data_IF_125094937915
#
_entry.id   IF_125094937915
#
_cell.length_a   1.000
_cell.length_b   1.000
_cell.length_c   1.000
_cell.angle_alpha   90.00
_cell.angle_beta   90.00
_cell.angle_gamma   90.00
#
_symmetry.space_group_name_H-M   'P 1'
#
loop_
_entity.id
_entity.type
_entity.pdbx_description
1 polymer ?
#
# COMPACT_ATOMS: atom_id res chain seq x y z
N UNK A 1 0.60 -18.55 -24.88
CA UNK A 1 1.70 -18.59 -24.31
C UNK A 1 0.88 -18.08 -23.17
N UNK A 2 1.32 -19.06 -21.92
CA UNK A 2 0.87 -18.84 -20.74
C UNK A 2 1.66 -18.12 -19.95
N UNK A 3 1.43 -17.00 -20.16
CA UNK A 3 1.93 -15.67 -18.69
C UNK A 3 1.98 -16.57 -17.73
N UNK A 4 3.45 -17.08 -17.09
CA UNK A 4 3.49 -17.18 -15.91
C UNK A 4 3.54 -15.50 -15.10
N UNK A 5 2.02 -15.28 -14.71
CA UNK A 5 1.98 -14.71 -13.04
C UNK A 5 3.43 -14.37 -11.76
N UNK A 6 4.05 -14.06 -12.28
CA UNK A 6 4.72 -13.93 -11.26
C UNK A 6 4.29 -12.78 -10.18
N UNK A 7 3.43 -14.16 -9.27
CA UNK A 7 2.79 -13.16 -7.92
C UNK A 7 3.71 -12.57 -7.07
N UNK A 8 4.59 -11.44 -7.68
CA UNK A 8 5.43 -10.64 -7.00
C UNK A 8 4.93 -9.85 -5.69
N UNK A 9 4.89 -9.65 -4.25
CA UNK A 9 4.14 -8.98 -3.44
C UNK A 9 5.48 -7.78 -3.71
N UNK A 10 4.82 -6.50 -3.54
CA UNK A 10 5.41 -5.49 -3.73
C UNK A 10 4.89 -4.16 -2.47
N UNK A 11 5.98 -4.26 -1.63
CA UNK A 11 5.97 -3.60 -0.30
C UNK A 11 6.58 -2.11 -0.84
N UNK A 12 5.62 -1.34 -0.42
CA UNK A 12 5.64 0.82 -0.32
C UNK A 12 5.73 0.90 0.79
N UNK A 13 6.88 1.85 1.38
CA UNK A 13 6.75 2.86 2.43
C UNK A 13 5.57 3.76 1.93
N UNK A 14 4.83 4.28 2.80
CA UNK A 14 4.19 5.82 2.68
C UNK A 14 4.14 6.46 3.47
N UNK A 15 4.52 7.48 3.06
CA UNK A 15 4.57 8.81 3.73
C UNK A 15 3.31 9.95 3.29
N UNK A 16 3.43 10.81 4.59
CA UNK A 16 2.20 11.54 4.30
C UNK A 16 2.27 12.58 4.50
N UNK A 17 2.25 13.97 3.97
CA UNK A 17 2.36 15.24 3.99
C UNK A 17 2.00 16.16 5.57
N UNK A 18 1.39 15.47 6.19
CA UNK A 18 0.79 15.95 7.27
C UNK A 18 1.45 14.62 8.32
N UNK A 19 1.56 14.86 9.44
CA UNK A 19 2.01 13.83 10.24
C UNK A 19 0.56 13.41 11.02
N UNK A 20 0.47 12.13 10.86
CA UNK A 20 -1.21 11.73 11.58
C UNK A 20 -0.75 10.58 12.55
N UNK A 21 -0.66 10.79 13.38
CA UNK A 21 -0.64 9.91 14.41
C UNK A 21 -1.44 8.76 14.70
N UNK A 22 -2.46 8.77 13.85
CA UNK A 22 -3.96 7.65 14.27
C UNK A 22 -3.33 6.79 12.93
N UNK A 23 -2.93 5.63 13.25
CA UNK A 23 -3.43 4.81 12.60
C UNK A 23 -4.15 4.70 11.67
N UNK A 24 -5.72 4.42 12.50
CA UNK A 24 -6.89 4.35 12.07
C UNK A 24 -7.36 5.04 10.77
N UNK A 25 -6.94 6.44 10.61
CA UNK A 25 -6.61 7.53 9.98
C UNK A 25 -6.39 7.34 8.55
N UNK A 26 -4.71 7.09 9.16
CA UNK A 26 -3.99 6.51 7.77
C UNK A 26 -4.73 5.78 6.98
N UNK A 27 -5.42 4.52 7.21
CA UNK A 27 -5.93 3.33 6.66
C UNK A 27 -7.69 3.80 5.96
N UNK A 28 -7.82 5.04 6.75
CA UNK A 28 -9.29 5.41 5.97
C UNK A 28 -8.76 5.80 4.57
N UNK A 29 -7.96 6.75 5.26
CA UNK A 29 -7.30 7.86 3.78
C UNK A 29 -7.17 7.23 2.92
N UNK A 30 -6.55 5.90 3.15
CA UNK A 30 -5.29 5.28 1.68
C UNK A 30 -6.91 3.98 1.26
N UNK A 31 -8.07 3.93 2.25
CA UNK A 31 -9.15 3.49 0.86
C UNK A 31 -9.67 4.82 0.38
N UNK A 32 -9.84 6.00 0.86
CA UNK A 32 -10.40 6.69 0.13
C UNK A 32 -9.75 7.73 -1.50
N UNK A 33 -8.27 6.90 -0.96
CA UNK A 33 -6.96 6.91 -2.23
C UNK A 33 -7.64 6.04 -3.28
N UNK A 34 -8.52 5.46 -3.30
CA UNK A 34 -8.98 3.99 -4.57
C UNK A 34 -7.59 2.98 -4.62
N UNK A 35 -6.81 2.75 -3.61
CA UNK A 35 -6.13 1.71 -3.89
C UNK A 35 -6.66 0.79 -3.54
N UNK A 36 -7.18 -0.84 -4.49
CA UNK A 36 -7.90 -1.83 -4.23
C UNK A 36 -6.33 -2.16 -4.14
N UNK A 37 -7.08 -3.48 -3.02
CA UNK A 37 -6.54 -5.23 -3.40
C UNK A 37 -4.98 -4.60 -2.77
N UNK A 38 -5.42 -3.89 -1.35
CA UNK A 38 -3.62 -3.82 -0.56
C UNK A 38 -4.44 -4.42 0.52
N UNK A 39 -2.65 -4.71 1.72
CA UNK A 39 -2.81 -4.35 3.09
C UNK A 39 -2.44 -3.32 3.55
N UNK A 40 -2.82 -2.72 4.49
CA UNK A 40 -2.05 -1.54 5.53
C UNK A 40 -1.81 -1.55 6.68
N UNK A 41 -1.07 -1.56 7.21
CA UNK A 41 0.08 -1.69 8.81
C UNK A 41 0.05 -0.64 9.51
N UNK A 42 -0.37 0.75 9.05
CA UNK A 42 0.05 2.19 9.36
C UNK A 42 1.23 2.76 8.53
N UNK A 43 2.01 2.29 7.73
CA UNK A 43 3.75 2.61 7.73
C UNK A 43 3.99 1.91 6.03
N UNK A 44 3.71 1.01 6.32
CA UNK A 44 3.97 -0.23 4.76
C UNK A 44 2.61 -0.53 4.25
N UNK A 45 2.83 -0.76 2.78
CA UNK A 45 1.53 -0.64 2.31
C UNK A 45 1.84 -2.15 1.23
N UNK A 46 1.42 -3.07 1.43
CA UNK A 46 1.48 -4.57 0.70
C UNK A 46 0.39 -4.46 -0.32
N UNK A 47 1.22 -4.74 -1.60
CA UNK A 47 0.23 -4.91 -2.86
C UNK A 47 0.95 -5.84 -3.40
N UNK A 48 -0.53 -6.79 -4.56
CA UNK A 48 0.03 -7.56 -5.97
C UNK A 48 0.92 -6.95 -6.74
N UNK A 49 0.04 -5.11 -6.74
CA UNK A 49 -0.23 -4.29 -8.25
C UNK A 49 1.11 -3.92 -7.86
N UNK A 50 1.89 -3.52 -9.62
CA UNK A 50 3.41 -2.74 -9.20
C UNK A 50 2.96 -0.71 -9.70
N UNK A 51 2.97 -0.25 -8.49
CA UNK A 51 2.30 0.98 -8.78
C UNK A 51 3.56 1.75 -9.02
N UNK A 52 4.83 1.58 -9.84
CA UNK A 52 5.79 2.05 -10.41
C UNK A 52 6.78 2.12 -8.90
N UNK A 53 7.69 2.53 -8.78
CA UNK A 53 9.02 3.10 -7.93
C UNK A 53 8.54 4.01 -6.78
N UNK A 54 7.91 5.18 -7.64
CA UNK A 54 7.44 5.75 -6.60
C UNK A 54 6.14 6.72 -7.05
N UNK A 55 4.93 6.44 -6.49
CA UNK A 55 3.71 6.98 -6.86
C UNK A 55 3.19 7.94 -5.83
N UNK A 56 2.25 8.88 -6.09
CA UNK A 56 1.20 9.76 -5.11
C UNK A 56 0.21 9.56 -5.65
N UNK A 57 -0.02 9.30 -4.41
CA UNK A 57 -1.88 8.93 -4.06
C UNK A 57 -2.45 10.51 -3.17
N UNK A 58 -3.26 10.69 -2.96
CA UNK A 58 -4.17 11.74 -2.70
C UNK A 58 -5.84 11.26 -2.55
N UNK A 59 -6.18 11.98 -1.01
CA UNK A 59 -7.03 11.71 -0.27
C UNK A 59 -7.31 12.82 0.38
N UNK A 60 -8.82 13.08 0.49
CA UNK A 60 -8.69 14.31 1.82
C UNK A 60 -8.80 13.79 2.96
N UNK A 61 -8.57 14.59 3.95
CA UNK A 61 -8.58 14.05 5.74
C UNK A 61 -9.93 14.11 5.71
N UNK A 62 -10.56 12.61 6.86
CA UNK A 62 -11.45 12.82 7.40
C UNK A 62 -12.35 13.31 8.15
N UNK A 63 -11.48 14.70 8.94
CA UNK A 63 -11.73 15.46 9.70
C UNK A 63 -11.50 16.95 9.15
N UNK A 64 -10.50 17.03 9.00
CA UNK A 64 -10.07 18.35 8.36
C UNK A 64 -10.78 18.77 7.01
N UNK A 65 -10.82 17.81 6.31
CA UNK A 65 -11.52 18.39 4.49
C UNK A 65 -10.02 18.61 4.03
N UNK A 66 -8.81 18.98 4.68
CA UNK A 66 -7.60 18.85 3.99
C UNK A 66 -7.28 18.05 3.01
N UNK A 67 -6.62 18.78 1.92
CA UNK A 67 -6.03 17.37 0.58
C UNK A 67 -4.61 16.92 1.43
N UNK A 68 -4.55 15.32 1.35
CA UNK A 68 -3.37 15.20 1.91
C UNK A 68 -2.94 13.89 1.02
N UNK A 69 -1.65 14.01 0.32
CA UNK A 69 -1.08 13.44 -0.36
C UNK A 69 -0.24 12.19 0.22
N UNK A 70 -0.09 11.41 -0.56
CA UNK A 70 0.98 9.55 -0.34
C UNK A 70 1.54 9.45 -0.50
N UNK A 71 3.09 9.51 -0.18
CA UNK A 71 3.97 9.13 -1.02
C UNK A 71 4.39 7.53 -0.74
N UNK A 72 4.14 7.30 -2.04
CA UNK A 72 4.74 5.83 -1.37
C UNK A 72 5.93 5.36 -2.52
N UNK A 73 6.50 4.57 -1.51
CA UNK A 73 8.27 4.67 -1.83
C UNK A 73 8.17 2.72 -1.87
N UNK A 74 8.49 2.12 -3.07
CA UNK A 74 8.70 0.76 -3.39
C UNK A 74 10.13 0.48 -2.46
N UNK A 75 9.95 -0.26 -1.51
CA UNK A 75 11.01 -0.83 -0.79
C UNK A 75 11.95 -2.26 -1.38
N UNK A 76 11.16 -3.12 -0.97
CA UNK A 76 11.33 -4.56 -1.46
C UNK A 76 10.38 -4.94 -2.26
N UNK A 77 10.84 -6.09 -3.24
CA UNK A 77 9.96 -7.17 -4.13
C UNK A 77 10.25 -8.38 -3.14
N UNK A 78 9.48 -8.87 -2.89
CA UNK A 78 9.22 -10.64 -2.25
C UNK A 78 8.33 -11.76 -3.41
N UNK A 79 9.26 -12.60 -3.85
CA UNK A 79 8.56 -13.33 -5.00
C UNK A 79 8.00 -14.81 -3.73
N UNK A 80 7.58 -15.51 -4.22
CA UNK A 80 6.96 -16.58 -3.77
C UNK A 80 7.87 -17.60 -3.19
N UNK A 81 9.19 -16.90 -3.79
CA UNK A 81 10.46 -18.40 -3.14
C UNK A 81 10.52 -17.74 -1.63
N UNK A 82 9.88 -16.61 -1.08
CA UNK A 82 10.16 -15.75 0.40
C UNK A 82 9.28 -16.29 1.28
N UNK A 83 9.27 -16.75 2.61
CA UNK A 83 8.89 -17.36 3.48
C UNK A 83 7.47 -16.69 3.79
N UNK A 84 8.24 -15.35 3.68
CA UNK A 84 7.14 -13.73 4.62
C UNK A 84 5.94 -13.79 3.29
N UNK A 85 5.86 -14.34 1.44
CA UNK A 85 5.35 -14.18 1.02
C UNK A 85 4.16 -14.78 1.41
N UNK A 86 3.76 -15.53 1.89
CA UNK A 86 2.88 -16.46 2.14
C UNK A 86 1.76 -15.90 3.97
N UNK A 87 2.70 -15.31 3.91
CA UNK A 87 2.01 -14.74 5.50
C UNK A 87 1.63 -13.43 4.86
N UNK A 88 2.13 -12.56 4.18
CA UNK A 88 1.88 -11.16 3.89
C UNK A 88 0.29 -11.22 2.63
N UNK A 89 0.51 -12.23 2.08
CA UNK A 89 -0.35 -12.49 1.12
C UNK A 89 -1.72 -12.94 2.21
N UNK A 90 -1.92 -13.63 2.94
CA UNK A 90 -2.65 -13.43 4.00
C UNK A 90 -3.19 -12.68 4.85
N UNK A 91 -2.66 -11.48 4.52
CA UNK A 91 -3.30 -9.97 4.97
C UNK A 91 -3.58 -9.27 3.47
N UNK A 92 -3.43 -9.08 2.58
CA UNK A 92 -4.12 -8.63 1.36
C UNK A 92 -5.60 -10.35 1.27
N UNK A 93 -6.72 -9.85 1.52
CA UNK A 93 -7.45 -10.88 1.43
C UNK A 93 -8.79 -9.91 0.97
N UNK A 94 -8.83 -10.42 -0.39
CA UNK A 94 -9.79 -9.50 -1.30
C UNK A 94 -11.35 -9.53 -0.93
#
# INVERSE_FOLDING_TARGET
MIGIFLEDLYRYYCTFNFDIELKKVRREILTKAEIKDVAFDGTILYSFEDFETETLASAKHPVTDERITIKMKRTVTDSRKSPEFFYLTNLIVR
#
